data_IF_299675182034
#
_entry.id   IF_299675182034
#
_cell.length_a   1.000
_cell.length_b   1.000
_cell.length_c   1.000
_cell.angle_alpha   90.00
_cell.angle_beta   90.00
_cell.angle_gamma   90.00
#
_symmetry.space_group_name_H-M   'P 1'
#
loop_
_entity.id
_entity.type
_entity.pdbx_description
1 polymer ?
#
# COMPACT_ATOMS: atom_id res chain seq x y z
N UNK A 1 2.60 32.99 25.21
CA UNK A 1 3.55 32.28 24.60
C UNK A 1 2.75 31.54 23.66
N UNK A 2 3.40 31.32 22.42
CA UNK A 2 2.99 30.24 20.84
C UNK A 2 3.24 28.89 21.26
N UNK A 3 2.09 28.22 22.41
CA UNK A 3 2.81 26.46 22.12
C UNK A 3 3.11 26.12 20.89
N UNK A 4 4.29 25.28 20.43
CA UNK A 4 4.30 25.22 19.29
C UNK A 4 3.59 23.53 19.30
N UNK A 5 2.81 23.94 17.38
CA UNK A 5 2.37 22.85 17.24
C UNK A 5 3.66 21.64 16.96
N UNK A 6 3.35 20.62 18.28
CA UNK A 6 3.75 19.33 17.90
C UNK A 6 3.03 19.10 16.59
N UNK A 7 4.30 19.06 15.58
CA UNK A 7 3.78 17.92 13.95
C UNK A 7 4.12 16.02 15.15
N UNK A 8 3.00 15.76 15.45
CA UNK A 8 3.00 14.38 15.26
C UNK A 8 3.19 13.76 14.24
N UNK A 9 4.44 13.16 14.18
CA UNK A 9 4.25 12.19 13.10
C UNK A 9 3.15 11.42 12.01
N UNK A 10 2.92 11.84 10.70
CA UNK A 10 1.96 10.81 10.14
C UNK A 10 1.58 9.85 11.27
N UNK A 11 0.55 9.79 12.01
CA UNK A 11 0.01 8.69 12.64
C UNK A 11 -0.40 7.63 10.98
N UNK A 12 -0.19 6.96 10.20
CA UNK A 12 -0.88 6.05 8.98
C UNK A 12 -1.87 5.71 10.03
N UNK A 13 -2.79 6.58 9.95
CA UNK A 13 -4.06 6.28 10.18
C UNK A 13 -4.67 4.81 10.05
N UNK A 14 -4.62 3.83 11.25
CA UNK A 14 -4.87 2.57 11.17
C UNK A 14 -5.32 1.83 9.96
N UNK A 15 -4.86 0.97 9.12
CA UNK A 15 -5.31 0.07 8.76
C UNK A 15 -4.23 -1.56 8.66
N UNK A 16 -5.38 -1.90 9.91
CA UNK A 16 -4.83 -3.35 9.95
C UNK A 16 -4.34 -3.96 9.26
N UNK A 17 -3.52 -4.89 9.59
CA UNK A 17 -2.63 -6.14 8.42
C UNK A 17 -3.63 -6.62 7.63
N UNK A 18 -4.93 -7.12 7.88
CA UNK A 18 -5.81 -7.62 6.97
C UNK A 18 -6.33 -6.79 5.81
N UNK A 19 -6.58 -5.42 6.05
CA UNK A 19 -6.84 -4.50 5.38
C UNK A 19 -6.09 -4.30 4.34
N UNK A 20 -4.80 -4.09 4.32
CA UNK A 20 -3.79 -3.75 3.49
C UNK A 20 -3.66 -5.15 2.80
N UNK A 21 -4.05 -6.65 3.32
CA UNK A 21 -3.88 -7.88 2.25
C UNK A 21 -5.29 -7.70 1.61
N UNK A 22 -6.21 -6.90 1.67
CA UNK A 22 -7.44 -6.90 1.31
C UNK A 22 -7.14 -6.34 0.26
N UNK A 23 -6.07 -4.84 0.34
CA UNK A 23 -5.94 -3.95 -0.59
C UNK A 23 -5.05 -4.04 -1.56
N UNK A 24 -4.28 -5.08 -0.88
CA UNK A 24 -3.34 -5.74 -1.89
C UNK A 24 -4.15 -6.82 -3.12
N UNK A 25 -4.71 -7.80 -2.31
CA UNK A 25 -5.88 -8.33 -3.41
C UNK A 25 -6.34 -8.14 -4.21
N UNK A 26 -7.31 -6.59 -3.73
CA UNK A 26 -7.60 -5.86 -4.96
C UNK A 26 -6.94 -5.70 -6.25
N UNK A 27 -5.62 -5.23 -5.99
CA UNK A 27 -4.84 -4.81 -6.96
C UNK A 27 -4.45 -6.03 -8.01
N UNK A 28 -4.01 -7.13 -7.04
CA UNK A 28 -3.98 -8.42 -7.85
C UNK A 28 -4.86 -8.65 -9.08
N UNK A 29 -6.05 -8.21 -8.20
CA UNK A 29 -7.44 -8.95 -9.20
C UNK A 29 -7.57 -7.54 -10.67
N UNK A 30 -7.26 -6.39 -9.95
CA UNK A 30 -7.08 -5.55 -11.59
C UNK A 30 -6.13 -5.51 -12.15
N UNK A 31 -4.72 -6.53 -11.48
CA UNK A 31 -3.98 -6.59 -12.74
C UNK A 31 -4.06 -7.68 -13.86
N UNK A 32 -5.21 -8.73 -12.97
CA UNK A 32 -5.52 -9.93 -14.13
C UNK A 32 -6.43 -9.16 -14.92
N UNK A 33 -7.40 -8.07 -14.77
CA UNK A 33 -8.39 -7.46 -15.62
C UNK A 33 -8.39 -7.50 -16.57
N UNK A 34 -6.75 -6.35 -15.97
CA UNK A 34 -6.19 -5.53 -17.59
C UNK A 34 -5.53 -6.33 -18.53
N UNK A 35 -5.01 -7.41 -17.71
CA UNK A 35 -4.71 -8.36 -19.08
C UNK A 35 -5.59 -8.82 -19.49
N UNK A 36 -6.55 -9.37 -19.02
CA UNK A 36 -7.74 -9.82 -20.23
C UNK A 36 -8.57 -8.91 -20.83
N UNK A 37 -8.20 -7.49 -20.30
CA UNK A 37 -8.90 -6.71 -21.00
C UNK A 37 -7.46 -5.88 -21.93
N UNK A 38 -6.79 -6.84 -22.19
CA UNK A 38 -5.13 -6.31 -23.40
C UNK A 38 -5.37 -5.06 -22.87
N UNK A 39 -5.06 -4.22 -21.92
CA UNK A 39 -4.93 -3.18 -21.42
C UNK A 39 -3.61 -2.91 -20.89
N UNK A 40 -2.35 -3.83 -21.85
CA UNK A 40 -1.35 -3.61 -21.29
C UNK A 40 -0.40 -1.88 -20.77
N UNK A 41 -0.74 -0.93 -21.10
CA UNK A 41 -0.44 0.19 -20.95
C UNK A 41 -0.59 0.95 -19.61
N UNK A 42 -1.54 -0.31 -18.72
CA UNK A 42 -2.20 0.20 -17.63
C UNK A 42 -1.46 -0.66 -16.42
N UNK A 43 -0.98 -1.66 -17.21
CA UNK A 43 -0.35 -2.72 -16.09
C UNK A 43 0.75 -2.41 -15.42
N UNK A 44 1.79 -1.36 -16.08
CA UNK A 44 3.14 -0.89 -15.34
C UNK A 44 2.58 -0.15 -13.45
N UNK A 45 1.38 0.47 -13.98
CA UNK A 45 0.69 1.41 -12.82
C UNK A 45 0.35 0.66 -11.59
N UNK A 46 -0.29 -0.46 -11.85
CA UNK A 46 -1.25 -1.18 -11.28
C UNK A 46 0.25 -2.22 -10.22
N UNK A 47 0.65 -2.58 -11.39
CA UNK A 47 2.56 -3.47 -10.84
C UNK A 47 3.31 -2.67 -9.39
N UNK A 48 3.20 -0.94 -10.17
CA UNK A 48 4.11 -0.66 -8.61
C UNK A 48 3.20 -0.12 -7.53
N UNK A 49 1.90 -0.15 -7.80
CA UNK A 49 0.77 0.16 -6.75
C UNK A 49 1.19 -0.90 -5.79
N UNK A 50 0.88 -1.85 -6.34
CA UNK A 50 0.57 -3.75 -6.28
C UNK A 50 2.51 -3.62 -5.14
N UNK A 51 3.20 -3.21 -6.12
CA UNK A 51 4.77 -3.33 -5.14
C UNK A 51 4.74 -2.72 -3.75
N UNK A 52 4.44 -1.44 -3.89
CA UNK A 52 4.57 -0.23 -2.51
C UNK A 52 3.32 -0.86 -1.83
N UNK A 53 2.55 -1.57 -2.03
CA UNK A 53 1.07 -1.87 -1.30
C UNK A 53 1.80 -3.26 -0.22
N UNK A 54 2.81 -4.09 -1.19
CA UNK A 54 3.24 -5.16 -0.64
C UNK A 54 4.55 -4.83 0.75
N UNK A 55 5.33 -3.57 -0.14
CA UNK A 55 6.63 -3.15 0.71
C UNK A 55 5.81 -2.61 2.11
N UNK A 56 4.72 -1.41 2.30
CA UNK A 56 4.50 -1.11 3.57
C UNK A 56 4.01 -2.63 3.99
N UNK A 57 3.56 -3.74 3.62
CA UNK A 57 3.13 -4.48 4.62
C UNK A 57 4.31 -5.44 5.65
N UNK A 58 5.13 -5.56 4.52
CA UNK A 58 6.72 -6.17 4.87
C UNK A 58 7.11 -5.35 5.76
N UNK A 59 7.24 -3.89 5.55
CA UNK A 59 7.95 -2.59 6.46
C UNK A 59 7.57 -2.83 7.68
N UNK A 60 6.26 -2.56 7.56
CA UNK A 60 4.90 -2.81 9.42
C UNK A 60 4.87 -4.12 10.24
N UNK A 61 4.93 -5.04 9.56
CA UNK A 61 4.59 -6.15 10.18
C UNK A 61 5.83 -7.79 9.99
N UNK A 62 6.72 -7.60 8.75
CA UNK A 62 8.09 -8.46 8.82
C UNK A 62 9.16 -8.09 9.26
N UNK A 63 9.29 -7.09 9.40
CA UNK A 63 10.97 -6.59 9.90
C UNK A 63 10.71 -5.73 11.52
N UNK A 64 10.98 -6.75 12.48
CA UNK A 64 11.17 -5.89 13.23
C UNK A 64 12.38 -5.33 13.82
N UNK A 65 12.23 -3.78 13.87
CA UNK A 65 13.01 -3.01 14.20
C UNK A 65 14.56 -3.04 14.90
N UNK A 66 16.12 -3.36 14.78
CA UNK A 66 16.99 -4.36 14.93
C UNK A 66 17.83 -2.90 15.75
#
# INVERSE_FOLDING_TARGET
>A
TRKGREMSEPKIAGNDLQEWLKTTRARCEIALLLIDAKRNDLLPTILEDLFYGTQIILDCYCIEEI
#
